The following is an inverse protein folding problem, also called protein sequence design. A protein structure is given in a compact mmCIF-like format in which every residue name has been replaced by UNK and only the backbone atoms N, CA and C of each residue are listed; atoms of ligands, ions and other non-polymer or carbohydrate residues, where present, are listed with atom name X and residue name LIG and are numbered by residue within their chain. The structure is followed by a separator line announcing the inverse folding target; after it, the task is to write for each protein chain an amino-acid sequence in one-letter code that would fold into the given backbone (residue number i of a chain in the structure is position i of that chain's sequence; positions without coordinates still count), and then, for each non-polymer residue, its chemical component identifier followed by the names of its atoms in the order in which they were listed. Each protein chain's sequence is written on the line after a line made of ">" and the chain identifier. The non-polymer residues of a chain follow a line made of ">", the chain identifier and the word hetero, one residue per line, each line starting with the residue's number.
data_IF_004434056010
#
_entry.id   IF_004434056010
#
_cell.length_a   1.000
_cell.length_b   1.000
_cell.length_c   1.000
_cell.angle_alpha   90.00
_cell.angle_beta   90.00
_cell.angle_gamma   90.00
#
_symmetry.space_group_name_H-M   'P 1'
#
loop_
_entity.id
_entity.type
_entity.pdbx_description
1 polymer ?
#
# COMPACT_ATOMS: atom_id res chain seq x y z
N UNK A 1 -6.56 -1.41 13.36
CA UNK A 1 -6.94 -0.28 12.93
C UNK A 1 -5.24 0.43 12.89
N UNK A 2 -5.09 0.95 11.63
CA UNK A 2 -3.71 1.67 11.70
C UNK A 2 -4.06 2.63 12.54
N UNK A 3 -3.00 2.64 13.62
CA UNK A 3 -3.00 3.41 14.98
C UNK A 3 -1.73 4.59 14.62
N UNK A 4 -1.92 6.05 14.18
CA UNK A 4 -0.82 6.61 14.11
C UNK A 4 -0.22 7.43 15.39
N UNK A 5 0.99 7.68 15.45
CA UNK A 5 1.48 8.08 16.36
C UNK A 5 0.98 9.53 17.02
N UNK A 6 -0.11 10.29 17.39
CA UNK A 6 -0.74 11.92 17.69
C UNK A 6 1.11 12.71 17.69
N UNK A 7 2.17 12.57 18.22
CA UNK A 7 3.16 13.29 18.25
C UNK A 7 3.57 13.04 16.84
N UNK A 8 3.17 12.40 15.61
CA UNK A 8 3.86 12.77 14.52
C UNK A 8 2.40 13.60 13.90
N UNK A 9 1.41 13.48 14.11
CA UNK A 9 0.42 13.89 13.58
C UNK A 9 0.49 15.50 14.10
N UNK A 10 0.84 15.84 15.16
CA UNK A 10 0.93 17.04 15.70
C UNK A 10 1.88 17.98 14.61
N UNK A 11 3.08 17.02 14.76
CA UNK A 11 4.38 17.32 13.96
C UNK A 11 4.32 17.91 12.76
N UNK A 12 3.07 17.07 11.68
CA UNK A 12 2.85 17.33 10.71
C UNK A 12 1.66 18.66 10.69
N UNK A 13 1.13 19.21 11.71
CA UNK A 13 -0.03 20.05 12.01
C UNK A 13 0.75 21.17 12.08
N UNK A 14 1.93 21.19 12.84
CA UNK A 14 2.68 22.65 13.18
C UNK A 14 4.62 22.64 12.18
N UNK A 15 3.91 22.13 10.59
CA UNK A 15 4.94 22.32 9.98
C UNK A 15 4.82 24.10 9.49
N UNK A 16 5.71 24.27 9.81
CA UNK A 16 6.58 26.24 9.59
C UNK A 16 6.73 26.12 8.32
N UNK A 17 7.08 25.49 7.29
CA UNK A 17 6.69 25.56 5.65
C UNK A 17 7.15 24.50 5.08
N UNK A 18 7.41 24.28 3.74
CA UNK A 18 6.85 23.18 2.59
C UNK A 18 7.97 22.31 3.43
N UNK A 19 9.46 22.38 3.82
CA UNK A 19 10.59 21.24 3.94
C UNK A 19 9.66 20.28 5.16
N UNK A 20 9.27 20.94 6.05
CA UNK A 20 8.13 20.05 7.44
C UNK A 20 6.92 19.20 6.10
N UNK A 21 6.24 20.00 5.74
CA UNK A 21 5.51 19.39 4.96
C UNK A 21 5.75 18.01 3.41
N UNK A 22 7.40 18.58 3.33
CA UNK A 22 8.00 17.69 2.08
C UNK A 22 8.45 16.57 2.99
N UNK A 23 9.03 16.03 4.29
CA UNK A 23 9.46 15.61 5.00
C UNK A 23 7.98 14.91 5.40
N UNK A 24 6.84 15.15 6.30
CA UNK A 24 5.56 14.27 5.89
C UNK A 24 5.30 13.17 4.62
N UNK A 25 5.39 14.13 3.54
CA UNK A 25 4.93 13.40 2.27
C UNK A 25 6.09 12.05 1.96
N UNK A 26 7.26 12.03 2.18
CA UNK A 26 8.37 10.92 2.44
C UNK A 26 7.57 10.55 2.65
N UNK A 27 7.36 10.27 4.32
CA UNK A 27 6.79 8.73 4.93
C UNK A 27 5.61 8.38 4.42
N UNK A 28 4.90 9.46 3.75
CA UNK A 28 3.66 8.49 3.25
C UNK A 28 3.91 7.87 1.73
N UNK A 29 4.75 8.30 1.14
CA UNK A 29 5.82 7.87 -0.55
C UNK A 29 6.14 6.20 0.35
N UNK A 30 6.89 6.64 1.28
CA UNK A 30 7.69 4.90 2.01
C UNK A 30 5.95 4.39 2.55
N UNK A 31 5.37 4.62 3.01
CA UNK A 31 3.82 4.34 3.88
C UNK A 31 3.27 3.43 2.86
N UNK A 32 3.47 4.02 1.36
CA UNK A 32 2.22 3.42 0.34
C UNK A 32 3.52 2.07 -0.19
N UNK A 33 4.80 2.35 -0.36
CA UNK A 33 6.02 2.04 -1.05
C UNK A 33 5.74 0.57 0.56
N UNK A 34 5.27 0.20 0.89
CA UNK A 34 5.41 -0.91 2.51
C UNK A 34 4.15 -1.73 2.00
N UNK A 35 3.21 -1.25 1.60
CA UNK A 35 2.54 -2.35 1.42
C UNK A 35 2.27 -3.10 -0.19
N UNK A 36 3.30 -2.81 -1.03
CA UNK A 36 3.74 -3.35 -2.03
C UNK A 36 4.19 -4.58 -1.95
N UNK A 37 5.35 -4.78 -1.34
CA UNK A 37 6.06 -6.54 -1.00
C UNK A 37 5.24 -7.04 -0.17
N UNK A 38 4.04 -7.24 0.57
CA UNK A 38 3.45 -8.18 1.38
C UNK A 38 2.63 -8.84 -0.06
N UNK A 39 1.79 -7.59 -0.80
CA UNK A 39 0.70 -7.94 -1.29
C UNK A 39 1.23 -8.65 -2.70
N UNK A 40 2.69 -8.11 -3.35
CA UNK A 40 3.15 -8.98 -4.58
C UNK A 40 3.95 -10.21 -3.43
N UNK A 41 4.44 -10.51 -2.42
CA UNK A 41 4.38 -12.08 -1.97
C UNK A 41 3.36 -12.72 -2.17
N UNK A 42 2.39 -12.37 -1.52
CA UNK A 42 0.52 -12.76 -1.79
C UNK A 42 0.78 -13.74 -3.16
N UNK A 43 0.44 -12.61 -4.48
CA UNK A 43 0.35 -12.93 -5.47
C UNK A 43 1.46 -13.54 -6.05
N UNK A 44 2.57 -13.46 -5.87
CA UNK A 44 3.74 -14.58 -6.55
C UNK A 44 3.55 -15.97 -5.59
N UNK A 45 3.01 -16.25 -4.99
CA UNK A 45 3.37 -17.20 -4.20
C UNK A 45 1.73 -18.55 -5.07
N UNK A 46 0.75 -17.76 -5.49
CA UNK A 46 -0.56 -18.25 -6.94
C UNK A 46 0.17 -19.12 -7.92
N UNK A 47 -0.16 -20.70 -7.41
CA UNK A 47 0.45 -21.36 -9.14
C UNK A 47 -0.37 -20.61 -10.33
N UNK A 48 0.21 -20.68 -11.68
CA UNK A 48 -0.14 -20.13 -13.14
C UNK A 48 -1.49 -20.82 -12.97
N UNK A 49 -2.76 -19.74 -13.27
CA UNK A 49 -3.96 -20.35 -13.90
C UNK A 49 -5.17 -20.69 -12.09
N UNK A 50 -4.43 -20.39 -11.53
CA UNK A 50 -4.85 -21.37 -10.29
C UNK A 50 -5.61 -19.43 -9.29
N UNK A 51 -6.36 -19.24 -8.79
CA UNK A 51 -7.07 -18.23 -7.69
C UNK A 51 -7.09 -17.02 -8.32
N UNK A 52 -7.28 -17.31 -10.07
CA UNK A 52 -7.55 -16.24 -10.96
C UNK A 52 -8.34 -15.04 -9.94
N UNK A 53 -9.26 -15.07 -9.73
CA UNK A 53 -10.35 -13.61 -8.92
C UNK A 53 -9.33 -13.56 -7.92
N UNK A 54 -9.01 -14.03 -6.95
CA UNK A 54 -7.79 -14.15 -5.94
C UNK A 54 -6.74 -12.63 -6.50
N UNK A 55 -5.88 -13.15 -7.30
CA UNK A 55 -4.71 -12.64 -8.49
C UNK A 55 -5.56 -11.19 -8.49
N UNK A 56 -6.22 -11.30 -9.45
CA UNK A 56 -7.16 -10.18 -10.26
C UNK A 56 -7.40 -9.34 -8.67
N UNK A 57 -7.93 -9.52 -8.13
CA UNK A 57 -8.04 -8.23 -6.37
C UNK A 57 -7.24 -8.25 -6.08
N UNK A 58 -6.19 -8.67 -5.18
CA UNK A 58 -4.94 -8.37 -4.96
C UNK A 58 -4.17 -7.65 -5.62
N UNK A 59 -3.98 -7.40 -7.48
CA UNK A 59 -3.24 -6.91 -8.17
C UNK A 59 -4.10 -5.65 -8.56
N UNK A 60 -5.56 -5.57 -8.57
CA UNK A 60 -6.28 -3.96 -8.67
C UNK A 60 -5.75 -3.56 -7.46
N UNK A 61 -5.56 -3.91 -6.07
CA UNK A 61 -5.11 -3.08 -4.57
C UNK A 61 -3.52 -2.62 -4.98
N UNK A 62 -2.92 -3.76 -5.43
CA UNK A 62 -1.57 -3.14 -6.14
C UNK A 62 -1.55 -2.23 -6.82
N UNK A 63 -1.78 -1.99 -7.67
CA UNK A 63 -2.50 -1.00 -8.68
C UNK A 63 -2.53 0.22 -8.13
N UNK A 64 -3.16 0.38 -6.82
CA UNK A 64 -3.94 1.53 -6.45
C UNK A 64 -2.73 2.05 -5.21
N UNK A 65 -2.31 1.26 -4.90
CA UNK A 65 -0.96 1.67 -3.82
C UNK A 65 -0.46 2.46 -4.64
N UNK A 66 0.40 2.24 -5.93
CA UNK A 66 1.08 2.36 -6.86
C UNK A 66 0.65 4.15 -7.33
N UNK A 67 -0.45 4.22 -7.37
CA UNK A 67 -1.15 5.46 -7.60
C UNK A 67 -0.88 6.24 -6.65
N UNK A 68 -1.43 5.66 -5.22
CA UNK A 68 -0.68 6.24 -3.97
C UNK A 68 0.25 6.92 -4.06
N UNK A 69 1.51 6.03 -3.57
CA UNK A 69 2.91 6.67 -3.73
C UNK A 69 3.12 7.44 -4.74
N UNK A 70 2.46 7.42 -6.16
CA UNK A 70 2.48 8.38 -7.23
C UNK A 70 2.07 9.91 -6.94
N UNK A 71 0.76 9.89 -6.23
CA UNK A 71 0.08 10.50 -5.92
C UNK A 71 0.84 11.86 -4.65
N UNK A 72 1.53 11.22 -3.16
CA UNK A 72 2.22 11.52 -3.16
C UNK A 72 3.69 12.15 -2.88
N UNK A 73 4.20 11.12 -4.12
CA UNK A 73 5.83 12.16 -4.38
C UNK A 73 5.10 12.71 -5.46
N UNK A 74 4.25 13.06 -6.30
CA UNK A 74 4.30 14.42 -7.10
C UNK A 74 3.77 15.12 -6.47
N UNK A 75 2.82 15.27 -5.42
CA UNK A 75 2.85 16.31 -4.14
C UNK A 75 4.24 17.14 -3.43
N UNK A 76 5.06 16.34 -3.18
CA UNK A 76 6.43 16.33 -2.56
C UNK A 76 6.88 17.35 -3.70
N UNK A 77 7.35 16.80 -4.72
CA UNK A 77 7.74 17.25 -6.18
C UNK A 77 7.56 18.52 -6.51
N UNK A 78 5.85 19.31 -6.21
CA UNK A 78 5.19 20.27 -6.08
C UNK A 78 5.65 21.22 -5.19
N UNK A 79 6.29 21.02 -3.89
CA UNK A 79 6.12 21.69 -2.56
C UNK A 79 7.96 21.92 -2.70
N UNK A 80 8.87 21.36 -3.55
CA UNK A 80 9.82 21.67 -3.75
C UNK A 80 10.85 20.44 -3.90
N UNK A 81 10.00 19.38 -3.06
CA UNK A 81 11.27 18.11 -2.88
C UNK A 81 11.77 17.21 -4.02
N UNK A 82 12.34 15.81 -3.62
CA UNK A 82 13.12 15.21 -4.32
C UNK A 82 12.76 13.86 -3.39
N UNK A 83 11.57 12.84 -3.52
CA UNK A 83 11.73 12.15 -2.55
C UNK A 83 12.44 10.45 -2.92
N UNK A 84 13.75 10.52 -2.09
CA UNK A 84 14.37 9.33 -1.96
C UNK A 84 14.30 7.96 -1.75
N UNK A 85 13.06 7.73 -2.99
CA UNK A 85 12.64 6.60 -2.71
C UNK A 85 13.51 5.30 -2.55
N UNK A 86 15.06 5.18 -2.93
CA UNK A 86 15.69 4.05 -2.88
C UNK A 86 15.94 4.26 -1.54
N UNK A 87 16.28 4.71 -0.77
CA UNK A 87 16.40 4.80 0.80
C UNK A 87 15.29 4.56 1.32
N UNK A 88 13.73 5.24 1.04
CA UNK A 88 12.81 4.80 2.22
C UNK A 88 12.34 3.18 1.37
N UNK A 89 12.88 2.15 0.53
CA UNK A 89 12.77 1.06 0.25
C UNK A 89 13.55 0.47 0.95
N UNK A 90 14.58 0.52 0.63
CA UNK A 90 15.60 -0.39 1.99
C UNK A 90 15.74 -0.15 3.06
N UNK A 91 14.93 0.94 3.69
CA UNK A 91 14.81 1.10 5.15
C UNK A 91 13.58 0.03 5.70
N UNK A 92 12.64 0.14 4.22
CA UNK A 92 11.85 -1.59 4.75
C UNK A 92 12.30 -2.39 5.51
N UNK A 93 11.76 -2.90 6.48
CA UNK A 93 12.19 -4.31 7.07
C UNK A 93 10.52 -5.50 7.26
N UNK A 94 11.42 -6.75 7.09
CA UNK A 94 9.84 -7.34 7.02
C UNK A 94 10.56 -8.84 7.88
N UNK A 95 9.76 -9.46 9.31
CA UNK A 95 8.78 -8.55 9.82
C UNK A 95 8.80 -7.50 9.85
N UNK A 96 8.12 -6.26 10.31
CA UNK A 96 8.38 -5.35 11.04
C UNK A 96 7.44 -4.01 10.52
N UNK A 97 7.17 -2.95 11.83
CA UNK A 97 6.34 -2.16 11.55
C UNK A 97 6.22 -1.39 10.64
N UNK A 98 4.78 -1.05 10.27
CA UNK A 98 4.56 0.39 8.99
C UNK A 98 5.53 1.23 9.56
N UNK A 99 5.95 2.00 8.27
CA UNK A 99 6.62 3.53 8.71
C UNK A 99 5.61 4.29 9.17
N UNK A 100 6.29 5.40 9.54
CA UNK A 100 5.45 6.46 10.18
C UNK A 100 4.86 5.84 11.93
N UNK A 101 5.53 5.17 12.35
CA UNK A 101 4.87 4.64 13.37
C UNK A 101 3.07 4.43 13.56
N UNK A 102 2.76 3.80 12.41
CA UNK A 102 1.61 3.43 12.26
C UNK A 102 1.42 1.65 12.97
N UNK A 103 0.38 2.03 14.10
CA UNK A 103 -0.12 0.74 14.30
C UNK A 103 1.02 0.06 14.94
N UNK A 104 2.13 0.66 15.92
CA UNK A 104 3.55 -0.23 16.81
C UNK A 104 2.67 -1.93 16.87
N UNK A 105 1.85 -1.95 16.93
CA UNK A 105 1.37 -3.40 17.49
C UNK A 105 0.91 -4.51 16.15
N UNK A 106 0.66 -3.92 15.07
CA UNK A 106 0.64 -4.03 13.57
C UNK A 106 2.07 -4.94 13.33
N UNK A 107 3.02 -5.92 12.66
CA UNK A 107 3.66 -6.54 12.06
C UNK A 107 3.60 -7.23 11.02
N UNK A 108 4.15 -6.40 9.80
CA UNK A 108 3.76 -6.83 8.57
C UNK A 108 4.97 -7.70 8.41
N UNK A 109 4.55 -9.12 7.82
CA UNK A 109 5.23 -10.20 7.27
C UNK A 109 5.22 -10.07 5.66
N UNK A 110 5.65 -11.12 5.33
CA UNK A 110 5.51 -11.76 3.80
C UNK A 110 5.61 -13.12 3.81
N UNK A 111 4.75 -13.27 3.14
CA UNK A 111 4.32 -14.79 2.99
C UNK A 111 2.89 -14.92 1.83
N UNK A 112 2.98 -16.31 1.93
CA UNK A 112 2.26 -17.03 0.89
C UNK A 112 0.78 -16.26 1.01
N UNK A 113 -0.01 -15.99 -0.36
CA UNK A 113 -1.78 -15.82 0.27
C UNK A 113 -2.79 -16.67 0.70
N UNK A 114 -2.92 -16.96 1.99
CA UNK A 114 -3.52 -17.57 2.98
C UNK A 114 -4.47 -16.63 3.83
N UNK A 115 -5.64 -17.37 3.81
CA UNK A 115 -6.39 -16.43 4.69
C UNK A 115 -6.25 -16.07 5.87
N UNK A 116 -4.72 -16.89 6.75
CA UNK A 116 -4.10 -15.85 7.65
C UNK A 116 -3.05 -15.06 7.68
N UNK A 117 -2.69 -14.61 6.06
CA UNK A 117 -1.96 -13.74 6.08
C UNK A 117 -2.75 -12.05 5.16
N UNK A 118 -4.24 -12.96 4.43
CA UNK A 118 -5.20 -11.80 4.39
C UNK A 118 -5.82 -11.32 5.72
N UNK A 119 -6.28 -11.77 6.74
CA UNK A 119 -6.96 -11.59 7.81
C UNK A 119 -5.69 -10.23 8.87
N UNK A 120 -4.59 -11.56 8.94
CA UNK A 120 -3.54 -10.70 9.95
C UNK A 120 -2.54 -9.73 9.20
N UNK A 121 -2.32 -9.37 8.02
CA UNK A 121 -1.22 -8.42 7.29
C UNK A 121 -2.39 -8.10 6.72
N UNK A 122 -2.56 -8.31 5.11
CA UNK A 122 -3.43 -7.46 4.42
C UNK A 122 -4.76 -6.30 4.55
N UNK A 123 -5.91 -7.04 5.49
CA UNK A 123 -6.70 -6.77 6.04
C UNK A 123 -6.62 -5.64 7.04
N UNK A 124 -5.51 -5.77 8.29
CA UNK A 124 -4.98 -5.25 8.93
C UNK A 124 -4.57 -4.10 8.64
N UNK A 125 -3.53 -3.86 7.56
CA UNK A 125 -3.55 -3.08 6.86
C UNK A 125 -4.10 -1.96 6.53
N UNK A 126 -5.40 -2.46 6.03
CA UNK A 126 -6.44 -1.90 5.02
C UNK A 126 -7.48 -1.33 6.33
N UNK A 127 -6.97 -1.97 7.22
CA UNK A 127 -8.46 -1.94 8.15
C UNK A 127 -8.89 0.03 8.13
N UNK A 128 -10.19 0.17 8.04
CA UNK A 128 -10.41 1.37 7.99
C UNK A 128 -10.93 2.04 9.30
N UNK A 129 -10.76 3.29 9.66
CA UNK A 129 -10.87 4.23 10.65
C UNK A 129 -12.05 4.11 11.37
N UNK A 130 -12.32 3.33 11.88
CA UNK A 130 -14.52 3.15 12.46
C UNK A 130 -14.49 2.46 13.89
N UNK A 131 -14.97 2.52 14.41
CA UNK A 131 -15.69 2.01 15.84
C UNK A 131 -16.44 1.14 15.53
N UNK A 132 -17.08 0.83 14.26
CA UNK A 132 -18.16 0.08 13.74
C UNK A 132 -17.57 -1.08 13.63
N UNK A 133 -18.55 -2.16 14.05
CA UNK A 133 -18.13 -3.71 13.87
C UNK A 133 -18.00 -4.17 12.10
N UNK A 134 -16.49 -4.19 11.77
CA UNK A 134 -16.60 -4.57 10.18
C UNK A 134 -17.19 -5.95 9.89
N UNK A 135 -17.51 -6.25 8.56
CA UNK A 135 -17.76 -7.70 8.29
C UNK A 135 -17.16 -8.85 8.53
N UNK A 136 -17.83 -10.06 9.18
CA UNK A 136 -16.92 -10.68 9.78
C UNK A 136 -15.74 -10.43 10.81
N UNK A 137 -15.84 -9.16 11.41
CA UNK A 137 -14.94 -9.23 12.25
C UNK A 137 -15.90 -9.68 13.59
N UNK A 138 -14.59 -10.00 14.17
CA UNK A 138 -14.74 -9.99 16.27
C UNK A 138 -15.64 -8.57 16.82
N UNK A 139 -16.47 -8.27 17.07
CA UNK A 139 -17.34 -6.74 17.97
C UNK A 139 -16.08 -6.67 18.89
N UNK A 140 -15.18 -7.22 19.54
CA UNK A 140 -13.81 -6.90 20.24
C UNK A 140 -12.85 -6.32 20.06
N UNK A 141 -12.86 -6.33 18.38
CA UNK A 141 -11.97 -5.53 17.89
C UNK A 141 -12.19 -4.14 17.49
N UNK A 142 -13.68 -3.90 17.73
CA UNK A 142 -14.64 -2.51 17.02
C UNK A 142 -14.16 -1.98 18.48
N UNK A 143 -14.45 -2.99 19.36
CA UNK A 143 -14.35 -2.05 20.68
C UNK A 143 -13.03 -1.70 21.17
N UNK A 144 -11.90 -2.36 21.08
CA UNK A 144 -10.90 -2.23 21.47
C UNK A 144 -10.21 -0.99 20.41
N UNK A 145 -10.64 -0.95 19.61
CA UNK A 145 -10.03 0.14 18.96
C UNK A 145 -10.77 1.70 18.75
N UNK A 146 -12.33 1.38 19.35
CA UNK A 146 -12.85 2.50 20.25
C UNK A 146 -11.63 2.91 21.68
N UNK A 147 -11.31 2.31 22.43
CA UNK A 147 -10.80 2.17 23.64
C UNK A 147 -8.91 2.79 23.27
N UNK A 148 -8.59 2.27 21.77
CA UNK A 148 -7.42 3.01 21.61
C UNK A 148 -7.86 4.94 21.01
N UNK A 149 -8.95 4.87 20.23
CA UNK A 149 -8.65 6.34 19.70
C UNK A 149 -9.24 7.11 21.05
N UNK A 150 -9.64 6.86 22.03
CA UNK A 150 -9.49 7.31 23.38
C UNK A 150 -8.41 7.95 23.78
N UNK A 151 -7.77 6.49 23.90
CA UNK A 151 -5.78 6.85 24.22
C UNK A 151 -5.08 7.77 23.14
N UNK A 152 -5.89 8.23 22.27
CA UNK A 152 -5.40 9.42 21.32
C UNK A 152 -4.13 8.94 20.08
N UNK A 153 -4.46 7.72 19.36
CA UNK A 153 -4.04 7.52 18.30
C UNK A 153 -5.47 7.68 17.06
N UNK A 154 -4.32 8.36 15.86
CA UNK A 154 -4.83 8.70 14.84
C UNK A 154 -4.98 7.65 13.46
N UNK A 155 -5.42 8.21 12.40
CA UNK A 155 -5.54 7.16 10.96
C UNK A 155 -4.58 7.58 10.48
N UNK A 156 -4.27 6.98 8.85
CA UNK A 156 -3.95 7.07 7.44
C UNK A 156 -4.29 8.75 7.60
N UNK A 157 -5.92 8.05 6.75
CA UNK A 157 -6.97 9.33 6.77
C UNK A 157 -6.35 11.02 8.22
N UNK A 158 -6.36 10.54 9.23
CA UNK A 158 -6.00 11.77 10.27
C UNK A 158 -4.51 12.27 9.62
N UNK A 159 -3.35 11.28 9.26
CA UNK A 159 -1.88 11.85 8.99
C UNK A 159 -2.32 13.14 7.44
N UNK A 160 -3.20 12.57 6.55
CA UNK A 160 -2.89 13.00 4.97
C UNK A 160 -3.95 14.36 5.36
N UNK A 161 -5.11 14.19 6.30
CA UNK A 161 -5.75 15.37 6.72
C UNK A 161 -4.62 16.53 7.07
N UNK A 162 -3.85 15.68 8.30
CA UNK A 162 -3.20 17.03 8.73
C UNK A 162 -2.06 17.32 7.82
N UNK A 163 -1.90 16.79 7.05
CA UNK A 163 -0.91 17.49 5.87
C UNK A 163 -1.54 18.72 4.79
N UNK A 164 -2.76 18.27 4.38
CA UNK A 164 -3.86 19.18 3.79
C UNK A 164 -4.12 20.43 4.48
N UNK A 165 -4.64 20.43 6.09
CA UNK A 165 -4.08 21.42 7.12
C UNK A 165 -2.88 22.24 6.70
N UNK A 166 -1.80 21.54 7.08
CA UNK A 166 -0.40 21.86 6.61
C UNK A 166 -0.59 23.39 5.56
N UNK A 167 -0.82 22.46 4.44
CA UNK A 167 -0.27 23.26 3.13
C UNK A 167 -1.59 24.61 3.24
N UNK A 168 -2.76 24.23 3.63
CA UNK A 168 -3.84 25.17 3.93
C UNK A 168 -3.26 26.41 5.12
N UNK A 169 -3.08 26.19 5.85
CA UNK A 169 -2.29 27.27 6.74
C UNK A 169 -1.01 28.01 6.52
N UNK A 170 -0.30 26.71 5.47
CA UNK A 170 1.00 27.74 5.22
C UNK A 170 0.70 28.90 3.95
N UNK A 171 -0.24 28.13 3.28
CA UNK A 171 -1.14 29.29 2.12
C UNK A 171 -1.73 30.76 2.74
N UNK A 172 -2.60 30.91 3.68
CA UNK A 172 -3.47 31.44 4.34
C UNK A 172 -2.11 32.44 5.32
N UNK A 173 -1.26 31.64 5.94
CA UNK A 173 -0.37 32.79 6.12
C UNK A 173 0.89 33.77 5.32
N UNK A 174 0.55 33.61 3.93
CA UNK A 174 0.85 33.87 2.59
C UNK A 174 2.26 33.51 2.66
N UNK A 175 2.44 32.38 2.92
CA UNK A 175 3.53 31.52 2.27
C UNK A 175 3.20 31.37 0.79
N UNK A 176 3.71 30.67 -0.19
CA UNK A 176 3.76 30.23 -1.28
C UNK A 176 4.21 28.77 -1.39
N UNK A 177 3.79 27.78 -0.93
CA UNK A 177 4.49 26.60 -1.02
C UNK A 177 4.53 25.91 -2.87
N UNK A 178 3.83 26.41 -3.66
CA UNK A 178 3.32 26.29 -4.40
C UNK A 178 3.96 27.08 -5.83
N UNK A 179 5.04 28.41 -5.45
CA UNK A 179 5.19 28.90 -6.38
C UNK A 179 6.45 28.26 -7.35
N UNK A 180 6.63 27.45 -7.27
CA UNK A 180 7.61 26.69 -8.05
C UNK A 180 7.01 25.28 -8.16
N UNK A 181 5.82 24.73 -8.98
CA UNK A 181 5.56 23.36 -8.95
C UNK A 181 6.12 22.34 -9.59
N UNK A 182 6.82 22.86 -10.34
CA UNK A 182 7.93 21.61 -11.16
C UNK A 182 7.18 20.65 -11.83
N UNK A 183 6.60 21.21 -12.65
CA UNK A 183 5.02 20.51 -13.38
C UNK A 183 6.01 19.40 -14.35
N UNK A 184 7.36 19.60 -15.23
CA UNK A 184 8.02 19.37 -16.28
C UNK A 184 8.52 17.95 -14.98
N UNK A 185 8.87 17.99 -13.86
CA UNK A 185 9.71 17.07 -13.04
C UNK A 185 8.06 16.09 -12.42
N UNK A 186 7.28 16.66 -12.69
CA UNK A 186 6.06 15.37 -12.17
C UNK A 186 5.54 14.88 -12.94
N UNK A 187 5.33 13.28 -12.59
CA UNK A 187 4.65 12.15 -13.63
C UNK A 187 3.52 12.53 -14.09
N UNK A 188 3.07 12.71 -15.22
CA UNK A 188 1.81 12.51 -15.73
C UNK A 188 1.10 11.37 -15.71
N UNK A 189 0.15 11.58 -14.81
CA UNK A 189 -0.64 9.79 -14.70
C UNK A 189 -1.55 9.72 -15.51
N UNK A 190 -2.30 10.14 -16.58
CA UNK A 190 -3.29 10.10 -17.32
C UNK A 190 -2.96 9.21 -18.36
N UNK A 191 -2.04 8.75 -18.79
CA UNK A 191 -1.76 7.50 -19.54
C UNK A 191 -2.43 5.83 -18.15
N UNK A 192 -1.84 6.04 -17.50
CA UNK A 192 -1.99 5.03 -16.20
C UNK A 192 -3.18 4.95 -15.69
N UNK A 193 -3.06 5.95 -15.20
CA UNK A 193 -4.69 6.31 -14.29
C UNK A 193 -5.92 7.51 -14.84
N UNK A 194 -5.87 6.99 -15.83
CA UNK A 194 -7.02 8.31 -16.38
C UNK A 194 -8.27 8.38 -15.06
N UNK A 195 -8.83 10.03 -15.36
CA UNK A 195 -9.62 10.15 -14.22
C UNK A 195 -10.14 9.60 -12.63
N UNK A 196 -8.30 9.19 -12.18
CA UNK A 196 -8.41 8.72 -10.89
C UNK A 196 -8.26 9.82 -9.61
N UNK A 197 -8.45 11.02 -10.64
CA UNK A 197 -8.46 12.16 -9.84
C UNK A 197 -8.98 13.29 -10.25
N UNK A 198 -10.71 12.98 -9.31
CA UNK A 198 -11.78 14.16 -9.90
C UNK A 198 -10.79 15.50 -10.31
N UNK A 199 -11.62 16.03 -11.66
CA UNK A 199 -11.26 17.36 -11.93
C UNK A 199 -9.60 17.34 -12.56
N UNK A 200 -8.78 16.72 -12.24
CA UNK A 200 -7.51 16.67 -12.61
C UNK A 200 -7.13 15.55 -13.85
N UNK A 201 -7.40 15.38 -15.18
CA UNK A 201 -6.66 14.79 -15.93
C UNK A 201 -5.28 13.88 -16.02
N UNK A 202 -4.35 14.65 -15.56
CA UNK A 202 -2.93 14.74 -15.32
C UNK A 202 -2.60 14.15 -14.00
N UNK A 203 -3.65 14.49 -12.70
CA UNK A 203 -3.31 14.63 -11.37
C UNK A 203 -1.54 15.00 -10.86
N UNK A 204 -1.08 16.21 -12.04
CA UNK A 204 -0.08 17.02 -11.46
C UNK A 204 -0.50 18.00 -10.27
N UNK A 205 0.26 18.24 -9.42
CA UNK A 205 -0.07 18.91 -8.15
C UNK A 205 0.38 20.76 -8.94
N UNK A 206 -0.64 21.34 -8.61
CA UNK A 206 0.09 22.85 -9.42
C UNK A 206 -0.13 24.00 -8.42
N UNK A 207 -0.96 23.54 -7.49
CA UNK A 207 -1.34 24.31 -6.27
C UNK A 207 -2.49 23.83 -5.48
N UNK A 208 -2.89 24.61 -4.41
CA UNK A 208 -3.49 23.86 -3.13
C UNK A 208 -4.42 23.07 -3.42
N UNK A 209 -5.47 23.34 -4.43
CA UNK A 209 -6.91 22.72 -5.12
C UNK A 209 -6.28 21.42 -5.35
N UNK A 210 -5.12 21.56 -6.29
CA UNK A 210 -4.80 20.21 -6.98
C UNK A 210 -3.86 19.34 -6.06
N UNK A 211 -3.21 19.64 -4.98
CA UNK A 211 -2.72 18.92 -4.43
C UNK A 211 -4.00 18.35 -3.04
N UNK A 212 -4.78 19.55 -2.59
CA UNK A 212 -5.93 18.49 -1.87
C UNK A 212 -6.95 17.53 -2.70
N UNK A 213 -6.82 17.71 -3.97
CA UNK A 213 -7.34 16.78 -4.78
C UNK A 213 -6.87 15.17 -4.77
N UNK A 214 -5.19 15.16 -5.12
CA UNK A 214 -4.26 14.06 -5.12
C UNK A 214 -4.62 13.48 -3.86
N UNK A 215 -4.49 14.50 -2.39
CA UNK A 215 -4.32 13.77 -1.62
C UNK A 215 -5.54 13.42 -0.55
N UNK A 216 -6.63 14.00 -1.10
CA UNK A 216 -8.03 13.46 -0.50
C UNK A 216 -8.59 12.29 -1.46
N UNK A 217 -7.68 12.21 -2.73
CA UNK A 217 -8.02 11.17 -3.49
C UNK A 217 -7.40 9.80 -2.92
N UNK A 218 -6.40 9.73 -2.05
CA UNK A 218 -5.57 8.19 -1.48
C UNK A 218 -6.33 8.26 -0.26
N UNK A 219 -6.86 9.79 0.65
CA UNK A 219 -7.53 9.16 1.88
C UNK A 219 -9.36 8.26 1.35
N UNK A 220 -9.63 8.64 0.43
CA UNK A 220 -10.95 7.80 -0.37
C UNK A 220 -10.87 6.60 -0.87
N UNK A 221 -9.89 6.22 -1.26
CA UNK A 221 -9.36 4.69 -2.01
C UNK A 221 -8.70 3.92 -1.06
N UNK A 222 -7.75 4.50 -0.10
CA UNK A 222 -7.49 3.45 0.88
C UNK A 222 -8.22 3.65 2.00
N UNK A 223 -8.63 4.16 3.01
CA UNK A 223 -9.63 3.91 4.31
C UNK A 223 -11.43 3.74 3.68
N UNK A 224 -11.56 3.83 2.30
CA UNK A 224 -12.99 4.03 1.98
C UNK A 224 -13.62 5.07 2.50
N UNK A 225 -14.08 5.98 1.67
CA UNK A 225 -14.71 7.00 2.26
C UNK A 225 -15.75 6.92 3.29
N UNK A 226 -15.74 8.09 3.85
CA UNK A 226 -15.85 8.38 5.03
C UNK A 226 -15.43 8.29 6.41
N UNK A 227 -14.06 8.56 6.58
CA UNK A 227 -13.55 8.64 8.30
C UNK A 227 -14.77 9.04 9.15
N UNK A 228 -15.07 8.22 10.12
CA UNK A 228 -15.90 8.66 11.29
C UNK A 228 -17.34 8.77 10.98
N UNK A 229 -17.78 8.42 9.96
CA UNK A 229 -19.40 7.37 9.58
C UNK A 229 -19.46 6.00 10.01
N UNK A 230 -20.36 6.21 11.37
CA UNK A 230 -20.86 4.60 11.24
C UNK A 230 -22.39 4.38 10.90
N UNK A 231 -22.80 3.98 10.01
CA UNK A 231 -21.96 2.80 9.42
C UNK A 231 -21.04 2.66 8.17
N UNK A 232 -20.17 2.14 7.94
CA UNK A 232 -19.47 2.40 6.86
C UNK A 232 -20.08 1.92 5.57
N UNK A 233 -19.92 2.46 4.53
CA UNK A 233 -20.53 2.02 3.26
C UNK A 233 -19.04 2.02 2.73
N UNK A 234 -19.00 0.59 2.06
CA UNK A 234 -17.59 -0.06 1.10
C UNK A 234 -17.56 0.50 -0.32
N UNK A 235 -18.47 0.91 -0.94
CA UNK A 235 -18.37 1.60 -1.91
C UNK A 235 -18.24 3.26 -1.67
N UNK A 236 -17.90 3.54 -0.55
CA UNK A 236 -18.20 5.25 -0.24
C UNK A 236 -17.38 6.03 -1.25
N UNK A 237 -15.98 5.35 -1.28
CA UNK A 237 -14.86 5.96 -2.18
C UNK A 237 -15.22 6.01 -3.47
N UNK A 238 -16.45 5.71 -4.25
CA UNK A 238 -16.69 6.15 -5.66
C UNK A 238 -17.52 4.64 -6.15
N UNK A 239 -17.42 3.84 -7.66
CA UNK A 239 -17.28 2.80 -8.15
C UNK A 239 -16.85 1.44 -7.28
N UNK A 240 -15.42 1.95 -6.81
CA UNK A 240 -14.24 1.03 -6.61
C UNK A 240 -14.65 0.49 -5.14
N UNK A 241 -14.60 -0.46 -4.35
CA UNK A 241 -14.81 -1.24 -3.68
C UNK A 241 -13.34 -1.18 -2.67
N UNK A 242 -13.18 -0.46 -1.22
CA UNK A 242 -12.13 0.12 -0.24
C UNK A 242 -11.41 -1.37 -0.32
N UNK A 243 -10.10 -1.25 -0.02
CA UNK A 243 -9.37 -2.41 0.26
C UNK A 243 -9.46 -3.28 0.79
N UNK A 244 -10.04 -3.03 2.15
CA UNK A 244 -10.02 -3.97 3.21
C UNK A 244 -11.65 -4.99 2.99
N UNK A 245 -12.15 -4.77 2.33
CA UNK A 245 -13.70 -5.51 1.71
C UNK A 245 -12.57 -6.05 0.60
N UNK A 246 -12.22 -5.72 -0.31
CA UNK A 246 -11.36 -6.32 -1.93
C UNK A 246 -10.89 -7.61 -0.79
N UNK A 247 -9.83 -7.45 0.15
CA UNK A 247 -9.45 -8.34 0.38
C UNK A 247 -10.45 -9.57 1.43
N UNK A 248 -11.10 -9.07 2.41
CA UNK A 248 -12.29 -9.96 3.03
C UNK A 248 -12.97 -10.35 1.85
N UNK A 249 -13.14 -10.45 0.59
CA UNK A 249 -13.78 -11.58 0.09
C UNK A 249 -13.06 -12.61 -0.40
N UNK A 250 -11.76 -12.35 -0.67
CA UNK A 250 -11.09 -13.44 -0.82
C UNK A 250 -10.14 -13.98 0.40
N UNK A 251 -10.64 -13.37 2.09
CA UNK A 251 -10.46 -14.20 3.22
C UNK A 251 -11.47 -14.87 4.02
N UNK A 252 -12.85 -14.55 3.30
CA UNK A 252 -13.43 -15.18 3.76
C UNK A 252 -14.44 -16.18 2.57
N UNK A 253 -14.26 -15.79 1.48
CA UNK A 253 -14.60 -16.65 0.11
C UNK A 253 -15.32 -16.69 -0.93
N UNK A 254 -16.30 -15.35 0.03
CA UNK A 254 -17.43 -15.13 -0.89
C UNK A 254 -17.49 -13.08 -1.13
N UNK A 255 -18.07 -12.91 -2.25
CA UNK A 255 -18.43 -11.45 -2.59
C UNK A 255 -19.06 -10.79 -0.79
N UNK A 256 -19.38 -9.28 -0.97
CA UNK A 256 -19.31 -8.52 -0.18
C UNK A 256 -21.03 -8.14 -0.92
N UNK A 257 -22.09 -8.30 0.28
CA UNK A 257 -23.52 -8.13 0.08
C UNK A 257 -23.82 -7.42 0.97
N UNK A 258 -24.86 -6.73 0.17
CA UNK A 258 -25.54 -5.74 1.39
C UNK A 258 -26.39 -6.68 2.82
N UNK A 259 -26.87 -6.35 3.87
CA UNK A 259 -26.89 -7.91 4.89
C UNK A 259 -27.68 -6.96 6.09
N UNK A 260 -29.07 -6.66 6.14
CA UNK A 260 -29.34 -5.78 7.06
C UNK A 260 -29.70 -6.56 8.29
N UNK A 261 -29.81 -7.98 8.44
CA UNK A 261 -28.95 -8.00 9.67
C UNK A 261 -28.00 -8.56 10.22
N UNK A 262 -26.82 -8.27 9.71
CA UNK A 262 -25.50 -7.89 10.28
C UNK A 262 -25.45 -6.61 11.21
N UNK A 263 -24.76 -6.71 12.13
CA UNK A 263 -24.11 -5.36 12.54
C UNK A 263 -23.40 -4.46 11.87
N UNK A 264 -22.69 -4.55 10.58
CA UNK A 264 -21.91 -3.76 9.75
C UNK A 264 -23.38 -3.54 8.61
N UNK A 265 -23.99 -4.55 8.47
CA UNK A 265 -24.99 -3.93 7.37
C UNK A 265 -24.08 -4.34 6.11
N UNK A 266 -23.90 -5.65 6.04
CA UNK A 266 -22.91 -5.89 4.99
C UNK A 266 -22.36 -7.48 5.35
N UNK A 267 -22.01 -8.57 4.86
CA UNK A 267 -21.56 -9.68 5.09
C UNK A 267 -20.71 -10.39 3.94
N UNK A 268 -20.24 -11.36 4.01
CA UNK A 268 -19.20 -12.12 2.97
C UNK A 268 -20.20 -13.05 2.33
N UNK A 269 -21.31 -13.12 2.20
CA UNK A 269 -22.38 -14.68 1.60
C UNK A 269 -22.93 -14.39 0.40
N UNK A 270 -21.78 -13.42 -0.68
CA UNK A 270 -22.28 -13.34 -1.93
C UNK A 270 -22.11 -14.37 -3.41
N UNK A 271 -21.08 -14.14 -4.37
CA UNK A 271 -20.90 -15.20 -5.38
C UNK A 271 -19.52 -15.56 -4.31
N UNK A 272 -19.16 -17.00 -5.15
CA UNK A 272 -18.06 -17.17 -4.37
C UNK A 272 -16.73 -17.00 -4.84
N UNK A 273 -15.43 -16.46 -3.55
CA UNK A 273 -14.34 -15.91 -4.59
C UNK A 273 -13.40 -17.01 -3.84
N UNK A 274 -13.49 -18.40 -4.31
CA UNK A 274 -12.51 -19.34 -3.92
C UNK A 274 -11.26 -19.45 -3.81
N UNK A 275 -10.85 -19.59 -2.31
CA UNK A 275 -9.09 -19.48 -2.29
C UNK A 275 -8.37 -20.94 -1.95
N UNK A 276 -7.90 -21.14 -2.79
CA UNK A 276 -8.02 -23.17 -2.94
C UNK A 276 -6.22 -23.11 -2.89
N UNK A 277 -6.01 -23.47 -0.87
CA UNK A 277 -4.97 -23.63 -0.32
C UNK A 277 -3.77 -24.67 -1.20
N UNK A 278 -4.68 -25.72 -2.22
CA UNK A 278 -3.06 -26.71 -2.74
C UNK A 278 -2.61 -26.01 -3.55
N UNK A 279 -3.17 -25.00 -4.54
CA UNK A 279 -2.42 -24.56 -5.41
C UNK A 279 -1.85 -22.90 -5.10
N UNK A 280 -1.35 -23.00 -3.93
CA UNK A 280 -0.47 -21.82 -3.19
C UNK A 280 0.99 -22.29 -2.89
N UNK A 281 1.93 -21.78 -3.11
CA UNK A 281 3.10 -22.44 -3.07
C UNK A 281 3.46 -22.36 -1.14
N UNK A 282 3.78 -22.79 -0.66
CA UNK A 282 4.22 -22.84 0.93
C UNK A 282 5.39 -21.98 0.69
N UNK A 283 5.85 -20.72 0.79
CA UNK A 283 6.68 -19.77 1.03
C UNK A 283 7.39 -19.78 2.57
N UNK A 284 8.84 -19.78 2.70
CA UNK A 284 9.07 -19.12 3.96
C UNK A 284 8.39 -18.27 4.36
N UNK A 285 8.54 -17.84 5.63
CA UNK A 285 7.87 -16.73 5.99
C UNK A 285 9.20 -15.54 6.30
N UNK A 286 8.54 -14.27 5.40
CA UNK A 286 9.58 -13.18 5.30
C UNK A 286 11.21 -13.65 5.03
N UNK A 287 10.87 -14.54 3.37
CA UNK A 287 12.28 -14.94 3.44
C UNK A 287 13.09 -13.59 2.73
N UNK A 288 14.52 -14.18 3.01
CA UNK A 288 15.60 -13.37 2.59
C UNK A 288 16.60 -13.74 1.41
N UNK A 289 16.83 -12.69 0.65
CA UNK A 289 18.46 -13.44 -0.35
C UNK A 289 19.20 -14.01 0.45
N UNK A 290 19.58 -13.76 1.44
CA UNK A 290 20.54 -14.40 2.84
C UNK A 290 19.82 -15.94 3.24
N UNK A 291 18.37 -16.14 3.13
CA UNK A 291 18.20 -17.55 3.39
C UNK A 291 18.55 -18.49 2.22
N UNK A 292 18.47 -18.22 1.39
CA UNK A 292 19.80 -19.16 -0.03
C UNK A 292 20.69 -19.28 0.26
N UNK A 293 21.69 -20.48 -0.28
CA UNK A 293 22.65 -20.41 -0.65
C UNK A 293 23.01 -19.92 -2.01
N UNK A 294 24.06 -19.05 -2.27
CA UNK A 294 24.61 -18.25 -3.58
C UNK A 294 24.48 -19.01 -4.64
N UNK A 295 24.76 -20.34 -4.24
CA UNK A 295 25.03 -21.48 -5.14
C UNK A 295 24.22 -22.32 -6.18
N UNK A 296 22.86 -22.14 -5.01
CA UNK A 296 21.59 -22.72 -5.42
C UNK A 296 20.81 -22.16 -6.49
N UNK A 297 19.82 -22.99 -7.35
CA UNK A 297 18.98 -22.39 -8.53
C UNK A 297 18.28 -21.32 -7.55
N UNK A 298 17.85 -21.79 -6.50
CA UNK A 298 17.20 -20.78 -5.22
C UNK A 298 17.63 -19.56 -5.23
N UNK A 299 18.97 -19.42 -4.61
CA UNK A 299 20.10 -18.25 -4.39
C UNK A 299 20.01 -17.25 -6.14
N UNK A 300 20.58 -17.92 -7.19
CA UNK A 300 20.86 -17.24 -8.57
C UNK A 300 19.79 -16.44 -8.74
N UNK A 301 18.38 -17.35 -8.61
CA UNK A 301 16.87 -16.71 -9.54
C UNK A 301 16.69 -15.67 -8.16
N UNK A 302 17.26 -15.76 -6.99
CA UNK A 302 16.41 -14.97 -5.36
C UNK A 302 17.48 -13.49 -6.12
N UNK A 303 18.41 -13.68 -5.89
CA UNK A 303 19.73 -12.38 -6.73
C UNK A 303 18.81 -11.90 -7.58
N UNK A 304 18.80 -12.49 -8.90
CA UNK A 304 18.11 -12.09 -10.06
C UNK A 304 16.71 -11.35 -9.62
N UNK A 305 16.00 -11.96 -8.98
CA UNK A 305 15.00 -10.67 -8.60
C UNK A 305 15.19 -9.23 -7.49
N UNK A 306 15.91 -9.78 -6.43
CA UNK A 306 16.33 -8.87 -5.87
C UNK A 306 17.50 -7.59 -6.45
N UNK A 307 18.00 -7.34 -7.18
CA UNK A 307 18.46 -6.79 -8.44
C UNK A 307 17.39 -6.37 -8.94
N UNK A 308 16.46 -6.92 -9.88
CA UNK A 308 15.32 -6.32 -10.47
C UNK A 308 14.95 -5.66 -9.83
N UNK A 309 14.53 -5.80 -8.33
CA UNK A 309 13.73 -4.52 -6.87
C UNK A 309 14.71 -3.75 -6.97
N UNK A 310 15.85 -3.37 -6.85
CA UNK A 310 16.92 -2.56 -6.55
C UNK A 310 16.65 -1.44 -8.06
N UNK A 311 17.11 -1.93 -8.82
CA UNK A 311 16.48 -1.95 -10.07
C UNK A 311 15.53 -0.42 -10.44
N UNK A 312 14.14 -1.59 -9.91
CA UNK A 312 12.81 -1.13 -9.61
C UNK A 312 12.84 0.45 -8.58
N UNK A 313 13.50 0.21 -7.19
CA UNK A 313 13.69 1.57 -6.51
C UNK A 313 14.30 2.58 -7.52
N UNK A 314 15.65 2.50 -7.98
CA UNK A 314 16.98 3.65 -8.54
C UNK A 314 15.57 3.56 -9.81
N UNK A 315 14.30 3.41 -10.31
CA UNK A 315 14.01 4.10 -11.54
C UNK A 315 12.78 4.75 -11.15
N UNK A 316 12.13 4.37 -9.72
CA UNK A 316 10.89 5.14 -9.47
C UNK A 316 11.81 6.67 -8.26
N UNK A 317 13.20 6.16 -8.38
CA UNK A 317 13.47 7.13 -7.57
C UNK A 317 13.93 7.98 -8.97
N UNK A 318 14.61 8.16 -9.69
CA UNK A 318 14.66 9.12 -10.99
C UNK A 318 13.43 9.65 -11.72
N UNK A 319 12.26 8.86 -11.60
CA UNK A 319 11.19 9.31 -12.02
C UNK A 319 10.82 10.85 -11.32
N UNK A 320 10.82 10.43 -10.27
CA UNK A 320 10.44 12.11 -9.00
C UNK A 320 11.53 12.56 -8.65
N UNK A 321 12.94 12.43 -9.64
CA UNK A 321 13.80 13.72 -9.24
C UNK A 321 14.60 14.00 -10.78
N UNK A 322 13.87 14.72 -11.28
CA UNK A 322 14.17 14.86 -12.55
C UNK A 322 13.43 14.60 -14.01
N UNK A 323 13.22 13.29 -13.99
CA UNK A 323 13.30 12.43 -15.39
C UNK A 323 11.83 11.38 -15.15
N UNK A 324 10.47 12.14 -15.17
CA UNK A 324 9.25 11.52 -14.98
C UNK A 324 8.59 10.77 -16.19
N UNK A 325 10.20 10.12 -17.37
CA UNK A 325 9.97 9.30 -18.83
C UNK A 325 10.62 8.11 -17.97
N UNK A 326 11.49 8.62 -17.02
CA UNK A 326 11.81 6.93 -16.17
C UNK A 326 10.62 6.15 -15.74
N UNK A 327 9.41 6.45 -15.82
CA UNK A 327 8.00 5.49 -15.30
C UNK A 327 8.44 4.47 -16.34
N UNK A 328 8.50 4.90 -17.50
CA UNK A 328 8.61 3.91 -18.61
C UNK A 328 9.26 2.76 -18.74
N UNK A 329 10.62 3.01 -17.67
CA UNK A 329 11.42 2.36 -17.30
C UNK A 329 11.24 1.37 -16.67
N UNK A 330 10.47 2.28 -15.44
CA UNK A 330 10.07 1.39 -14.16
C UNK A 330 8.60 0.58 -14.11
N UNK A 331 8.18 0.63 -15.52
CA UNK A 331 7.07 -0.20 -15.65
C UNK A 331 7.81 -1.50 -16.28
N UNK A 332 8.40 -1.13 -17.21
CA UNK A 332 9.33 -2.57 -17.95
C UNK A 332 9.92 -3.11 -16.86
N UNK A 333 10.37 -3.00 -15.54
CA UNK A 333 11.17 -3.43 -14.54
C UNK A 333 9.97 -4.32 -13.56
N UNK A 334 8.60 -3.89 -13.45
CA UNK A 334 7.63 -4.48 -12.48
C UNK A 334 6.95 -5.62 -13.70
N UNK A 335 7.06 -5.33 -14.68
CA UNK A 335 7.13 -6.75 -15.66
C UNK A 335 7.89 -7.94 -15.37
N UNK A 336 9.23 -7.33 -15.78
CA UNK A 336 10.17 -7.95 -15.33
C UNK A 336 10.41 -8.68 -13.77
N UNK A 337 9.94 -7.79 -12.81
CA UNK A 337 9.79 -8.79 -11.27
C UNK A 337 9.17 -9.55 -10.97
N UNK A 338 7.25 -9.46 -12.28
CA UNK A 338 6.93 -10.95 -12.31
C UNK A 338 7.43 -12.15 -12.75
N UNK A 339 8.55 -11.93 -14.06
CA UNK A 339 9.10 -12.79 -14.41
C UNK A 339 9.83 -13.34 -14.08
N UNK A 340 10.63 -12.61 -13.08
CA UNK A 340 11.96 -12.95 -12.43
C UNK A 340 11.24 -13.92 -10.76
N UNK A 341 10.02 -13.50 -10.23
CA UNK A 341 9.12 -13.85 -9.40
C UNK A 341 9.19 -15.65 -9.83
N UNK A 342 8.49 -15.59 -11.15
CA UNK A 342 8.18 -16.46 -11.71
C UNK A 342 9.11 -17.74 -11.72
N UNK A 343 10.54 -17.52 -11.96
CA UNK A 343 11.79 -18.66 -11.96
C UNK A 343 12.10 -18.46 -10.77
N UNK A 344 12.07 -17.62 -9.66
CA UNK A 344 12.19 -18.26 -8.13
C UNK A 344 11.62 -19.32 -7.42
N UNK A 345 9.70 -19.00 -8.26
CA UNK A 345 8.82 -19.95 -7.62
C UNK A 345 9.19 -21.39 -8.37
N UNK A 346 10.14 -21.88 -8.89
CA UNK A 346 10.68 -22.86 -9.50
C UNK A 346 11.15 -24.13 -8.73
N UNK A 347 12.10 -22.93 -7.93
CA UNK A 347 12.33 -24.16 -6.79
C UNK A 347 12.28 -24.12 -5.54
N UNK A 348 12.63 -25.20 -4.60
CA UNK A 348 12.68 -25.41 -3.26
C UNK A 348 13.45 -24.82 -2.73
N UNK A 349 13.43 -24.73 -1.30
CA UNK A 349 14.60 -23.56 -0.98
C UNK A 349 15.91 -24.65 -0.66
N UNK A 350 15.62 -25.84 0.16
CA UNK A 350 15.99 -26.82 -0.09
C UNK A 350 16.10 -28.07 -1.09
N UNK A 351 16.91 -28.50 -2.23
CA UNK A 351 16.38 -29.51 -3.36
C UNK A 351 16.60 -30.50 -2.42
N UNK A 352 17.20 -31.22 -1.52
CA UNK A 352 17.61 -32.57 -0.74
C UNK A 352 16.01 -32.81 0.02
N UNK A 353 15.05 -31.71 0.57
CA UNK A 353 14.12 -31.76 0.71
C UNK A 353 12.59 -31.86 -0.25
N UNK A 354 12.01 -32.50 -0.58
CA UNK A 354 11.02 -32.54 -1.74
C UNK A 354 9.96 -31.65 -1.38
N UNK A 355 9.45 -32.08 0.18
CA UNK A 355 8.05 -31.25 0.71
C UNK A 355 8.44 -30.30 1.68
N UNK A 356 9.86 -29.62 1.11
CA UNK A 356 10.37 -28.49 1.81
C UNK A 356 9.39 -27.04 1.41
N UNK A 357 9.51 -26.19 1.51
CA UNK A 357 9.16 -24.99 0.44
C UNK A 357 9.44 -24.60 -0.28
N UNK A 358 8.40 -23.95 -0.87
CA UNK A 358 9.17 -23.46 -2.25
C UNK A 358 9.86 -21.88 -2.15
N UNK A 359 10.88 -21.88 -2.67
CA UNK A 359 11.35 -20.21 -2.26
C UNK A 359 10.81 -18.99 -2.83
N UNK A 360 10.87 -18.20 -2.12
CA UNK A 360 9.72 -16.72 -1.90
C UNK A 360 10.63 -15.71 -2.99
N UNK A 361 10.39 -14.99 -3.53
CA UNK A 361 10.89 -13.54 -4.36
C UNK A 361 11.53 -13.03 -3.16
N UNK A 362 12.91 -12.85 -2.91
CA UNK A 362 13.27 -12.09 -1.71
C UNK A 362 13.01 -10.49 -2.00
N UNK A 363 12.19 -9.81 -1.00
CA UNK A 363 12.61 -8.23 -0.94
C UNK A 363 13.68 -7.40 -0.11
N UNK A 364 14.22 -8.64 0.45
CA UNK A 364 15.43 -8.23 1.64
C UNK A 364 16.26 -9.06 1.06
N UNK A 365 17.71 -8.36 1.48
CA UNK A 365 18.99 -8.65 1.55
C UNK A 365 19.30 -10.01 2.27
#
# INVERSE_FOLDING_TARGET
>A
MLVVNKTMIARVREARDATDVIAALEGAVQLELSTLPPYLTGVFSLQPGANDEARVLVQAVVVEEMLHMALAANTAVALGGNPPIRKLGLALNYPGPLPMSIDPELTVSLGSLTTAQLKNVFMAIERPDTTAVLPGEDPKIAQRIAENKAKGYGSIGDFYNAVIESLERLVQSGQDPFGDPRLERQLDLSRWFPSSVPGDPTCRVRDLASAEAALRTIIRQGEGANVGQDPINPHAGGNEMAHYFKFGEIAFGHRLVADKSAPSGWSYTGAPVPLDASRVHRFPENARLSDYSPTSAAGFTGGAFYDAYLRLLDALEATWNGRPEMFNSALGIMFELKLVAQQVVQHLVDPANPDGPTAAPPFQP
#
